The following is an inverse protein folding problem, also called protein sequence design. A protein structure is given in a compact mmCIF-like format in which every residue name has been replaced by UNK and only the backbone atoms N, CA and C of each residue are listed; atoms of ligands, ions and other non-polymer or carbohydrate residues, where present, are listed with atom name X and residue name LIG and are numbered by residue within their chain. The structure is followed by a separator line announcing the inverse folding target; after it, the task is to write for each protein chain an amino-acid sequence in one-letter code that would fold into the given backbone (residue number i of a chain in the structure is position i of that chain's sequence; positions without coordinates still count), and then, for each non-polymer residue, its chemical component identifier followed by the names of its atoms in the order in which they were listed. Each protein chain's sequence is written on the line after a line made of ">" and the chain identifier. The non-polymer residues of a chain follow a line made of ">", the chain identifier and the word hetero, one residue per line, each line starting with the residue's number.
data_IF_150641870479
#
_entry.id   IF_150641870479
#
_cell.length_a   1.000
_cell.length_b   1.000
_cell.length_c   1.000
_cell.angle_alpha   90.00
_cell.angle_beta   90.00
_cell.angle_gamma   90.00
#
_symmetry.space_group_name_H-M   'P 1'
#
loop_
_entity.id
_entity.type
_entity.pdbx_description
1 polymer ?
#
# COMPACT_ATOMS: atom_id res chain seq x y z
N UNK A 1 -10.12 -7.26 15.01
CA UNK A 1 -10.92 -6.88 14.14
C UNK A 1 -10.59 -6.58 12.74
N UNK A 2 -10.72 -6.75 11.57
CA UNK A 2 -9.84 -6.06 10.51
C UNK A 2 -10.90 -4.58 10.19
N UNK A 3 -10.19 -3.91 9.68
CA UNK A 3 -10.92 -3.12 8.94
C UNK A 3 -11.37 -2.97 7.58
N UNK A 4 -12.45 -2.25 7.10
CA UNK A 4 -13.26 -2.39 5.71
C UNK A 4 -12.75 -1.72 4.67
N UNK A 5 -12.07 -2.25 3.64
CA UNK A 5 -11.43 -0.78 2.62
C UNK A 5 -12.31 0.69 2.83
N UNK A 6 -13.79 1.19 3.12
CA UNK A 6 -13.76 1.85 3.50
C UNK A 6 -13.54 3.03 4.34
N UNK A 7 -13.40 2.31 5.83
CA UNK A 7 -12.98 2.19 7.10
C UNK A 7 -11.34 2.70 7.03
N UNK A 8 -10.20 1.77 6.01
CA UNK A 8 -9.36 2.56 5.94
C UNK A 8 -9.19 3.52 4.99
N UNK A 9 -9.83 4.07 3.88
CA UNK A 9 -9.96 5.36 3.32
C UNK A 9 -10.41 6.73 3.96
N UNK A 10 -11.19 6.18 5.62
CA UNK A 10 -11.14 7.32 6.31
C UNK A 10 -9.78 7.49 7.39
N UNK A 11 -8.87 6.36 7.02
CA UNK A 11 -7.70 6.72 8.43
C UNK A 11 -6.49 7.76 7.91
N UNK A 12 -5.92 8.53 8.72
CA UNK A 12 -5.04 8.68 8.23
C UNK A 12 -3.53 8.12 8.99
N UNK A 13 -2.66 7.57 8.06
CA UNK A 13 -1.48 7.46 8.51
C UNK A 13 -0.68 8.02 10.07
N UNK A 14 -0.63 7.52 10.59
CA UNK A 14 -0.14 7.99 12.27
C UNK A 14 1.85 7.77 12.12
N UNK A 15 2.65 8.47 12.98
CA UNK A 15 3.65 8.28 12.88
C UNK A 15 4.13 6.95 13.23
N UNK A 16 5.10 6.00 12.78
CA UNK A 16 5.47 4.83 13.13
C UNK A 16 6.55 5.22 14.15
N UNK A 17 6.14 5.28 15.45
CA UNK A 17 7.70 5.13 16.42
C UNK A 17 8.30 3.34 17.23
N UNK A 18 9.61 3.47 16.79
CA UNK A 18 10.37 2.42 17.62
C UNK A 18 9.49 1.90 18.73
N UNK A 19 9.34 0.68 19.12
CA UNK A 19 8.53 -0.54 20.09
C UNK A 19 7.50 -0.22 19.68
N UNK A 20 6.64 0.25 18.90
CA UNK A 20 5.37 -0.58 18.06
C UNK A 20 5.74 -1.84 17.68
N UNK A 21 4.30 -2.53 17.71
CA UNK A 21 4.55 -4.18 17.11
C UNK A 21 4.30 -4.41 16.20
N UNK A 22 5.00 -4.90 15.13
CA UNK A 22 4.29 -5.31 14.04
C UNK A 22 3.13 -6.14 14.37
N UNK A 23 2.22 -5.98 12.98
CA UNK A 23 1.38 -6.77 12.82
C UNK A 23 2.00 -8.35 12.89
N UNK A 24 1.22 -9.46 13.48
CA UNK A 24 1.53 -10.65 13.54
C UNK A 24 0.83 -10.86 12.43
N UNK A 25 1.25 -12.48 12.05
CA UNK A 25 0.98 -13.35 10.55
C UNK A 25 -0.44 -12.95 10.22
N UNK A 26 -1.46 -13.46 11.66
CA UNK A 26 -2.81 -13.43 11.23
C UNK A 26 -3.23 -11.84 11.47
N UNK A 27 -2.85 -11.14 12.35
CA UNK A 27 -3.59 -9.48 12.32
C UNK A 27 -3.46 -9.67 10.29
N UNK A 28 -2.00 -9.94 10.10
CA UNK A 28 -1.52 -8.97 8.73
C UNK A 28 -2.59 -9.93 7.85
N UNK A 29 -3.37 -11.16 7.82
CA UNK A 29 -4.24 -11.91 6.95
C UNK A 29 -5.07 -11.44 6.90
N UNK A 30 -5.89 -11.08 8.00
CA UNK A 30 -7.19 -10.33 8.48
C UNK A 30 -6.99 -9.03 8.12
N UNK A 31 -6.16 -7.87 8.33
CA UNK A 31 -6.12 -6.76 7.18
C UNK A 31 -5.78 -6.84 5.80
N UNK A 32 -4.87 -7.76 5.50
CA UNK A 32 -5.40 -7.93 4.08
C UNK A 32 -6.34 -8.03 2.94
N UNK A 33 -7.57 -8.68 4.00
CA UNK A 33 -8.88 -9.32 3.47
C UNK A 33 -9.48 -7.85 2.57
N UNK A 34 -9.14 -6.90 3.61
CA UNK A 34 -9.87 -5.55 2.97
C UNK A 34 -9.15 -4.70 2.12
N UNK A 35 -7.98 -5.48 1.58
CA UNK A 35 -7.44 -4.99 0.72
C UNK A 35 -7.14 -5.96 -0.65
N UNK A 36 -8.17 -6.59 -1.58
CA UNK A 36 -7.59 -8.27 -1.67
C UNK A 36 -7.04 -8.19 -3.00
N UNK A 37 -6.57 -6.89 -3.74
CA UNK A 37 -5.78 -6.61 -4.74
C UNK A 37 -4.49 -6.83 -4.28
N UNK A 38 -4.13 -6.92 -2.95
CA UNK A 38 -2.87 -6.72 -2.71
C UNK A 38 -2.33 -7.95 -2.06
N UNK A 39 -1.07 -8.63 -2.07
CA UNK A 39 -0.69 -10.17 -1.87
C UNK A 39 -0.06 -9.93 -0.94
N UNK A 40 -0.20 -11.05 0.26
CA UNK A 40 1.40 -10.50 1.61
C UNK A 40 1.97 -11.63 1.38
N UNK A 41 3.41 -11.33 1.51
CA UNK A 41 4.46 -11.93 1.62
C UNK A 41 4.61 -13.09 2.35
N UNK A 42 5.25 -14.45 2.27
CA UNK A 42 5.29 -15.44 3.47
C UNK A 42 5.68 -15.78 4.79
N UNK A 43 6.73 -14.42 4.59
CA UNK A 43 7.30 -13.79 6.09
C UNK A 43 6.19 -12.78 7.05
N UNK A 44 5.17 -12.56 6.22
CA UNK A 44 3.78 -11.47 6.54
C UNK A 44 4.46 -9.72 6.77
N UNK A 45 5.44 -9.71 6.45
CA UNK A 45 6.16 -8.63 6.48
C UNK A 45 5.79 -7.48 5.65
N UNK A 46 5.33 -7.73 4.35
CA UNK A 46 5.18 -6.77 3.57
C UNK A 46 3.91 -7.08 2.74
N UNK A 47 3.18 -5.93 2.22
CA UNK A 47 2.17 -6.37 1.10
C UNK A 47 2.99 -5.99 -0.46
N UNK A 48 2.52 -6.48 -1.10
CA UNK A 48 2.49 -5.55 -2.53
C UNK A 48 1.44 -5.90 -3.60
N UNK A 49 1.43 -5.15 -4.57
CA UNK A 49 0.28 -4.86 -5.83
C UNK A 49 1.47 -4.76 -7.17
N UNK A 50 1.16 -5.60 -8.12
CA UNK A 50 1.60 -4.93 -9.63
C UNK A 50 0.39 -4.95 -10.21
N UNK A 51 0.28 -3.88 -11.08
CA UNK A 51 -0.80 -2.99 -11.95
C UNK A 51 0.07 -2.59 -13.47
N UNK A 52 -0.29 -2.90 -14.42
CA UNK A 52 -0.07 -2.73 -15.71
C UNK A 52 -0.91 -1.94 -16.58
N UNK A 53 -0.58 -0.76 -17.12
CA UNK A 53 -1.18 0.72 -17.40
C UNK A 53 -0.77 0.52 -18.98
N UNK A 54 -2.29 1.42 -19.92
CA UNK A 54 -2.08 1.06 -21.12
C UNK A 54 -0.98 1.86 -21.70
N UNK A 55 0.05 2.92 -20.96
CA UNK A 55 1.01 3.42 -21.50
C UNK A 55 2.35 4.41 -20.61
N UNK A 56 3.12 4.42 -20.92
CA UNK A 56 4.06 5.29 -19.65
C UNK A 56 3.35 6.20 -19.33
N UNK A 57 3.17 6.82 -19.63
CA UNK A 57 2.28 8.30 -19.73
C UNK A 57 1.21 8.19 -18.49
N UNK A 58 0.69 7.37 -18.00
CA UNK A 58 -0.83 7.01 -17.36
C UNK A 58 0.03 6.39 -16.16
N UNK A 59 0.97 5.63 -16.61
CA UNK A 59 2.28 5.14 -15.64
C UNK A 59 2.55 6.30 -14.77
N UNK A 60 3.24 6.96 -15.16
CA UNK A 60 3.94 7.92 -14.54
C UNK A 60 2.46 9.01 -13.83
N UNK A 61 1.74 8.91 -14.36
CA UNK A 61 0.76 9.95 -13.55
C UNK A 61 -0.02 9.48 -12.27
N UNK A 62 -0.18 7.91 -12.42
CA UNK A 62 -0.41 7.09 -11.18
C UNK A 62 0.70 7.66 -9.88
N UNK A 63 1.92 7.34 -10.34
CA UNK A 63 3.21 7.56 -9.76
C UNK A 63 3.08 8.87 -8.97
N UNK A 64 3.20 9.86 -9.87
CA UNK A 64 2.54 11.28 -9.28
C UNK A 64 1.76 11.40 -8.27
N UNK A 65 0.54 10.44 -8.49
CA UNK A 65 -0.14 10.84 -7.24
C UNK A 65 -0.37 9.97 -6.27
N UNK A 66 0.65 8.55 -6.35
CA UNK A 66 1.13 8.01 -5.51
C UNK A 66 2.45 9.07 -4.68
N UNK A 67 2.94 9.61 -5.25
CA UNK A 67 3.90 10.64 -4.53
C UNK A 67 3.19 11.08 -4.02
N UNK A 68 2.38 12.03 -4.15
CA UNK A 68 1.57 13.31 -3.15
C UNK A 68 0.74 12.88 -2.27
N UNK A 69 -0.27 11.72 -2.35
CA UNK A 69 -0.54 10.84 -1.33
C UNK A 69 0.06 10.40 -0.27
N UNK A 70 1.37 9.95 -0.31
CA UNK A 70 2.78 9.27 0.40
C UNK A 70 3.54 10.41 1.03
N UNK A 71 3.32 11.54 0.32
CA UNK A 71 4.03 12.45 1.35
C UNK A 71 3.24 13.28 2.51
N UNK A 72 1.57 13.31 2.03
CA UNK A 72 0.46 13.89 2.73
C UNK A 72 0.16 12.63 3.69
N UNK A 73 0.41 11.46 3.66
CA UNK A 73 0.45 10.65 4.93
C UNK A 73 1.55 10.05 5.68
N UNK A 74 2.63 11.16 5.33
CA UNK A 74 3.85 10.75 5.64
C UNK A 74 4.55 9.13 5.92
N UNK A 75 3.81 8.47 4.49
CA UNK A 75 4.16 7.02 4.89
C UNK A 75 4.90 6.43 3.14
N UNK A 76 5.81 5.92 2.46
CA UNK A 76 6.01 5.75 1.82
C UNK A 76 5.96 4.46 1.01
N UNK A 77 5.64 3.86 -0.37
CA UNK A 77 6.05 2.65 -0.86
C UNK A 77 7.47 2.70 -1.54
N UNK A 78 7.73 1.03 -1.56
CA UNK A 78 8.43 1.00 -2.75
C UNK A 78 7.76 0.81 -4.18
N UNK A 79 8.24 1.97 -5.15
CA UNK A 79 8.01 1.36 -6.71
C UNK A 79 8.87 1.07 -7.85
N UNK A 80 8.84 0.19 -8.32
CA UNK A 80 9.12 -0.70 -9.46
C UNK A 80 8.37 -0.62 -10.74
N UNK A 81 9.22 0.74 -11.14
CA UNK A 81 8.61 0.86 -12.69
C UNK A 81 8.94 0.07 -13.64
N UNK A 82 9.15 -0.88 -14.51
CA UNK A 82 9.77 -1.73 -15.65
C UNK A 82 9.24 -2.23 -16.59
N UNK A 83 9.75 -2.46 -18.10
CA UNK A 83 8.94 -2.14 -19.35
C UNK A 83 7.69 -1.21 -19.35
N UNK A 84 7.87 0.24 -19.19
CA UNK A 84 7.23 1.39 -19.44
C UNK A 84 5.89 1.09 -19.25
N UNK A 85 5.12 0.39 -18.45
CA UNK A 85 3.98 0.27 -18.10
C UNK A 85 4.14 -0.62 -16.57
N UNK A 86 4.36 -1.12 -16.30
CA UNK A 86 4.33 -2.34 -15.50
C UNK A 86 4.88 -1.56 -13.85
N UNK A 87 4.00 -1.60 -13.02
CA UNK A 87 4.04 -0.77 -11.74
C UNK A 87 4.42 -2.09 -10.78
N UNK A 88 5.31 -2.44 -9.88
CA UNK A 88 5.03 -3.19 -8.76
C UNK A 88 5.17 -2.16 -7.19
N UNK A 89 4.28 -1.93 -6.80
CA UNK A 89 4.07 -1.79 -5.24
C UNK A 89 3.96 -2.05 -4.20
N UNK A 90 5.30 -1.97 -3.31
CA UNK A 90 5.93 -2.50 -1.99
C UNK A 90 5.66 -1.69 -1.17
N UNK A 91 4.87 -2.24 0.00
CA UNK A 91 4.92 -1.97 1.47
C UNK A 91 4.97 -2.45 2.56
N UNK A 92 5.76 -2.03 3.75
CA UNK A 92 6.13 -2.10 4.84
C UNK A 92 6.59 -0.78 5.70
N UNK A 93 6.42 -1.09 7.00
CA UNK A 93 6.94 -0.08 8.15
C UNK A 93 8.21 -0.71 8.62
N UNK A 94 9.17 -0.02 8.03
CA UNK A 94 10.53 -0.05 8.23
C UNK A 94 11.12 0.07 9.88
N UNK A 95 10.57 1.03 10.31
CA UNK A 95 10.72 1.35 11.56
C UNK A 95 10.59 0.67 12.89
N UNK A 96 9.55 -0.10 12.51
CA UNK A 96 8.89 -1.67 13.68
C UNK A 96 9.23 -3.00 12.61
N UNK A 97 10.01 -2.98 11.46
CA UNK A 97 10.20 -4.26 10.61
C UNK A 97 9.54 -4.93 10.44
N UNK A 98 8.43 -4.36 9.92
CA UNK A 98 6.74 -5.06 10.02
C UNK A 98 5.72 -4.42 9.15
N UNK A 99 4.49 -5.09 8.94
CA UNK A 99 3.51 -4.73 8.30
C UNK A 99 3.11 -3.77 9.97
N UNK A 100 2.03 -2.53 9.83
CA UNK A 100 1.55 -1.86 10.66
C UNK A 100 0.04 -1.47 9.72
N UNK A 101 -1.04 -0.82 10.82
CA UNK A 101 -1.97 0.30 10.50
C UNK A 101 -1.88 0.86 8.39
N UNK A 102 -0.80 1.71 9.01
CA UNK A 102 -0.53 2.55 8.20
C UNK A 102 0.05 2.07 6.66
N UNK A 103 0.43 0.61 6.07
CA UNK A 103 0.59 -0.29 5.10
C UNK A 103 -0.56 -0.35 4.44
N UNK A 104 -1.23 -0.91 5.31
CA UNK A 104 -3.35 -1.34 4.96
C UNK A 104 -3.35 -0.08 4.50
N UNK A 105 -3.80 1.29 5.43
CA UNK A 105 -4.33 2.75 5.20
C UNK A 105 -3.96 3.03 3.28
N UNK A 106 -2.37 2.84 3.74
CA UNK A 106 -1.97 3.50 2.13
C UNK A 106 -2.23 2.49 1.23
N UNK A 107 -2.61 1.40 1.24
CA UNK A 107 -2.76 0.10 0.50
C UNK A 107 -4.23 0.84 -0.62
N UNK A 108 -5.24 0.72 0.40
CA UNK A 108 -6.58 1.59 0.13
C UNK A 108 -6.61 2.49 -0.45
N UNK A 109 -5.95 3.36 0.07
CA UNK A 109 -5.93 4.74 -1.29
C UNK A 109 -5.13 4.37 -2.35
N UNK A 110 -4.54 4.33 -2.47
CA UNK A 110 -3.43 3.32 -3.57
C UNK A 110 -4.11 3.11 -4.41
N UNK A 111 -5.58 1.99 -4.32
CA UNK A 111 -6.20 1.40 -4.75
C UNK A 111 -7.01 2.27 -5.24
N UNK A 112 -7.74 3.54 -4.63
CA UNK A 112 -8.71 4.56 -5.22
C UNK A 112 -8.23 5.07 -6.02
N UNK A 113 -6.58 5.42 -6.28
CA UNK A 113 -6.15 6.35 -7.30
C UNK A 113 -5.66 5.03 -8.65
N UNK A 114 -5.52 3.90 -8.61
CA UNK A 114 -5.05 3.20 -9.53
C UNK A 114 -7.04 2.78 -10.14
N UNK A 115 -8.27 2.75 -9.22
CA UNK A 115 -9.58 2.72 -9.37
C UNK A 115 -9.71 4.22 -10.57
N UNK A 116 -8.94 5.19 -10.43
CA UNK A 116 -9.58 6.56 -11.05
C UNK A 116 -8.49 6.37 -12.78
N UNK A 117 -7.89 5.13 -12.95
CA UNK A 117 -7.24 4.86 -13.74
C UNK A 117 -7.76 3.91 -14.82
N UNK A 118 -8.54 3.05 -13.97
CA UNK A 118 -9.36 1.95 -14.55
C UNK A 118 -8.87 0.49 -14.22
N UNK A 119 -8.00 0.57 -13.25
CA UNK A 119 -7.51 -0.47 -12.67
C UNK A 119 -8.07 -1.08 -11.11
#
# INVERSE_FOLDING_TARGET
>A
MSSTSEELLQKKCLPCEGGVEACSLEQAKSQRSAVPNWELRPDGKWIERSVRFKNFVKMIEAVNQIAELSEAEGHHPDLHLTGYRNLKIELTTHAIGGLSDNDFILAAKIDAILAQSGL
#
